data_IF_791658071927
#
_entry.id   IF_791658071927
#
_cell.length_a   1.000
_cell.length_b   1.000
_cell.length_c   1.000
_cell.angle_alpha   90.00
_cell.angle_beta   90.00
_cell.angle_gamma   90.00
#
_symmetry.space_group_name_H-M   'P 1'
#
loop_
_entity.id
_entity.type
_entity.pdbx_description
1 polymer ?
#
# COMPACT_ATOMS: atom_id res chain seq x y z
N UNK A 1 1.65 24.61 -32.22
CA UNK A 1 1.71 24.87 -30.52
C UNK A 1 0.45 23.91 -30.22
N UNK A 2 0.49 22.60 -30.08
CA UNK A 2 -0.35 21.94 -29.65
C UNK A 2 -0.59 21.89 -28.44
N UNK A 3 0.45 21.90 -27.47
CA UNK A 3 0.90 21.61 -25.92
C UNK A 3 0.26 22.10 -24.68
N UNK A 4 -0.51 23.05 -25.10
CA UNK A 4 -1.38 23.71 -23.91
C UNK A 4 -2.18 22.62 -23.48
N UNK A 5 -3.13 22.19 -24.07
CA UNK A 5 -3.71 21.24 -23.77
C UNK A 5 -3.43 19.82 -23.41
N UNK A 6 -2.44 19.22 -24.07
CA UNK A 6 -1.90 18.36 -23.93
C UNK A 6 -0.84 18.14 -22.36
N UNK A 7 -0.31 19.64 -22.30
CA UNK A 7 0.15 19.77 -20.87
C UNK A 7 -0.76 19.59 -20.06
N UNK A 8 -1.87 20.48 -20.22
CA UNK A 8 -3.00 20.72 -18.76
C UNK A 8 -3.46 18.77 -18.44
N UNK A 9 -3.74 18.28 -19.93
CA UNK A 9 -3.98 16.76 -19.45
C UNK A 9 -3.11 16.40 -18.53
N UNK A 10 -1.46 16.17 -19.31
CA UNK A 10 -0.98 15.57 -18.30
C UNK A 10 -0.45 15.94 -16.76
N UNK A 11 -0.68 17.49 -16.88
CA UNK A 11 -0.62 17.96 -14.88
C UNK A 11 -1.54 17.29 -14.35
N UNK A 12 -3.19 17.17 -14.89
CA UNK A 12 -4.50 16.59 -14.12
C UNK A 12 -3.83 15.42 -14.13
N UNK A 13 -3.30 14.64 -15.14
CA UNK A 13 -3.33 13.23 -14.80
C UNK A 13 -2.08 12.97 -14.00
N UNK A 14 -1.23 13.51 -13.75
CA UNK A 14 -0.26 13.13 -12.64
C UNK A 14 -0.89 13.74 -11.25
N UNK A 15 -1.49 14.53 -10.93
CA UNK A 15 -2.01 14.99 -9.69
C UNK A 15 -3.20 14.03 -9.18
N UNK A 16 -4.04 13.42 -10.38
CA UNK A 16 -4.35 12.30 -10.04
C UNK A 16 -4.07 10.85 -9.53
N UNK A 17 -2.95 10.52 -9.82
CA UNK A 17 -2.39 9.31 -9.83
C UNK A 17 -1.36 9.79 -8.68
N UNK A 18 -0.86 11.23 -8.49
CA UNK A 18 -0.26 11.26 -7.18
C UNK A 18 -1.57 11.46 -5.86
N UNK A 19 -2.87 11.49 -6.05
CA UNK A 19 -3.34 11.26 -5.50
C UNK A 19 -4.17 9.54 -4.99
N UNK A 20 -3.93 9.08 -6.06
CA UNK A 20 -4.18 7.44 -5.65
C UNK A 20 -2.59 6.92 -4.79
N UNK A 21 -2.00 7.25 -5.83
CA UNK A 21 -0.84 6.94 -4.78
C UNK A 21 -0.67 6.91 -3.10
N UNK A 22 -1.10 7.99 -3.00
CA UNK A 22 -1.24 8.42 -1.72
C UNK A 22 -2.05 7.92 -0.63
N UNK A 23 -3.11 7.68 -1.33
CA UNK A 23 -4.66 7.03 -0.71
C UNK A 23 -3.76 5.15 -0.95
N UNK A 24 -2.91 4.69 -1.38
CA UNK A 24 -2.92 3.36 -1.61
C UNK A 24 -1.69 3.32 -0.61
N UNK A 25 -0.82 4.20 -0.33
CA UNK A 25 0.36 4.57 0.09
C UNK A 25 -0.61 3.99 2.09
N UNK A 26 -1.55 5.03 2.37
CA UNK A 26 -2.04 5.74 3.64
C UNK A 26 -2.60 4.33 4.19
N UNK A 27 -3.51 3.66 3.06
CA UNK A 27 -4.15 2.50 3.05
C UNK A 27 -3.59 1.15 3.73
N UNK A 28 -2.14 1.08 2.87
CA UNK A 28 -0.95 0.09 3.43
C UNK A 28 -0.64 0.77 4.63
N UNK A 29 -0.19 1.64 5.22
CA UNK A 29 -0.06 2.26 7.25
C UNK A 29 -1.55 1.37 7.71
N UNK A 30 -2.34 1.86 7.71
CA UNK A 30 -3.71 1.97 8.06
C UNK A 30 -3.79 -0.15 8.06
N UNK A 31 -3.02 -0.88 7.49
CA UNK A 31 -3.58 -1.99 7.58
C UNK A 31 -1.77 -2.79 8.55
N UNK A 32 -0.99 -2.16 7.97
CA UNK A 32 0.08 -2.66 9.35
C UNK A 32 -0.48 -2.03 10.87
N UNK A 33 -0.82 -1.03 11.16
CA UNK A 33 -1.63 -0.81 12.29
C UNK A 33 -2.64 -2.07 12.59
N UNK A 34 -3.67 -2.50 11.76
CA UNK A 34 -4.14 -3.23 11.95
C UNK A 34 -4.07 -4.39 12.42
N UNK A 35 -3.04 -4.74 11.71
CA UNK A 35 -2.04 -6.08 11.72
C UNK A 35 -1.27 -5.95 13.30
N UNK A 36 -0.81 -5.13 13.59
CA UNK A 36 -0.06 -4.95 15.10
C UNK A 36 -1.28 -5.36 15.99
N UNK A 37 -2.31 -4.39 16.01
CA UNK A 37 -3.12 -4.67 16.52
C UNK A 37 -3.81 -6.28 16.82
N UNK A 38 -4.05 -6.80 15.59
CA UNK A 38 -4.13 -7.96 16.29
C UNK A 38 -3.23 -9.34 16.91
N UNK A 39 -2.40 -8.69 16.65
CA UNK A 39 -1.38 -9.31 17.35
C UNK A 39 -0.94 -8.90 18.54
N UNK A 40 -1.17 -7.93 19.37
CA UNK A 40 -1.79 -7.49 20.38
C UNK A 40 -2.88 -8.27 20.85
N UNK A 41 -4.11 -8.55 20.21
CA UNK A 41 -4.66 -9.20 20.58
C UNK A 41 -4.70 -10.54 20.38
N UNK A 42 -3.39 -11.16 20.42
CA UNK A 42 -2.87 -12.59 20.03
C UNK A 42 -4.51 -13.85 19.82
N UNK A 43 -5.24 -12.83 18.49
CA UNK A 43 -6.41 -13.72 17.86
C UNK A 43 -5.47 -14.19 16.29
N UNK A 44 -4.81 -15.38 16.76
CA UNK A 44 -4.71 -16.17 15.59
C UNK A 44 -5.35 -16.08 13.99
N UNK A 45 -6.99 -16.09 14.34
CA UNK A 45 -7.61 -16.04 13.17
C UNK A 45 -7.37 -14.36 12.34
N UNK A 46 -7.54 -13.52 13.46
CA UNK A 46 -7.53 -11.97 12.95
C UNK A 46 -6.32 -11.65 12.19
N UNK A 47 -5.24 -12.32 12.67
CA UNK A 47 -3.55 -12.32 12.38
C UNK A 47 -3.42 -12.49 11.30
N UNK A 48 -4.05 -13.76 10.83
CA UNK A 48 -3.95 -13.84 9.11
C UNK A 48 -5.14 -13.67 8.42
N UNK A 49 -5.99 -12.95 9.24
CA UNK A 49 -6.81 -12.52 8.50
C UNK A 49 -5.88 -10.85 7.61
N UNK A 50 -5.65 -10.57 8.88
CA UNK A 50 -5.05 -8.99 8.53
C UNK A 50 -3.76 -9.00 8.04
N UNK A 51 -2.88 -9.99 8.01
CA UNK A 51 -1.69 -10.43 7.13
C UNK A 51 -1.85 -10.72 5.72
N UNK A 52 -2.97 -11.31 5.09
CA UNK A 52 -3.53 -11.62 3.92
C UNK A 52 -3.78 -10.20 3.39
N UNK A 53 -5.22 -9.12 4.06
CA UNK A 53 -5.26 -8.10 3.67
C UNK A 53 -4.23 -7.21 3.47
N UNK A 54 -3.12 -7.00 4.25
CA UNK A 54 -1.96 -6.49 4.06
C UNK A 54 -1.13 -6.42 2.76
N UNK A 55 -0.94 -8.00 2.79
CA UNK A 55 0.12 -7.96 1.75
C UNK A 55 -0.82 -8.01 0.50
N UNK A 56 -2.36 -8.46 0.19
CA UNK A 56 -2.83 -7.72 -1.10
C UNK A 56 -2.82 -5.90 -1.63
N UNK A 57 -2.70 -5.16 -0.52
CA UNK A 57 -2.91 -3.63 -0.41
C UNK A 57 -1.33 -3.61 -0.72
N UNK A 58 -0.39 -4.26 -0.23
CA UNK A 58 0.83 -4.31 -0.60
C UNK A 58 1.64 -4.20 -2.20
N UNK A 59 0.97 -5.40 -2.79
CA UNK A 59 0.83 -5.57 -4.02
C UNK A 59 0.16 -4.73 -5.16
N UNK A 60 -0.97 -4.29 -4.75
CA UNK A 60 -1.82 -2.95 -5.56
C UNK A 60 -1.49 -2.26 -5.25
N UNK A 61 -0.85 -1.77 -4.38
CA UNK A 61 0.55 -0.32 -4.33
C UNK A 61 1.66 -0.50 -5.08
N UNK A 62 2.25 -1.64 -5.43
CA UNK A 62 3.51 -2.02 -6.19
C UNK A 62 2.63 -2.11 -7.56
N UNK A 63 1.50 -2.48 -8.03
CA UNK A 63 1.60 -2.54 -9.44
C UNK A 63 0.66 -1.38 -9.77
N UNK A 64 0.53 -0.38 -8.80
CA UNK A 64 -0.46 0.63 -9.63
C UNK A 64 0.82 1.78 -9.17
N UNK A 65 2.21 1.07 -9.02
CA UNK A 65 3.37 2.28 -9.02
C UNK A 65 3.71 2.67 -7.35
N UNK A 66 2.82 3.16 -7.05
CA UNK A 66 2.68 3.37 -5.56
C UNK A 66 3.77 3.26 -4.60
N UNK A 67 4.21 2.14 -4.81
CA UNK A 67 5.32 1.09 -3.35
C UNK A 67 6.37 0.88 -5.15
N UNK A 68 7.84 1.14 -5.10
CA UNK A 68 8.80 0.51 -6.12
C UNK A 68 8.60 -1.11 -5.00
N UNK A 69 8.95 -2.28 -6.27
CA UNK A 69 8.61 -3.62 -5.47
C UNK A 69 9.93 -3.95 -5.03
N UNK A 70 10.91 -3.21 -4.32
CA UNK A 70 12.57 -3.24 -3.28
C UNK A 70 11.51 -2.91 -2.46
N UNK A 71 10.98 -1.92 -2.24
CA UNK A 71 10.10 -1.25 -0.90
C UNK A 71 9.07 -2.46 -0.84
N UNK A 72 8.34 -2.74 -1.59
CA UNK A 72 7.29 -3.62 -1.14
C UNK A 72 7.42 -4.87 -0.65
N UNK A 73 8.48 -5.18 -1.02
CA UNK A 73 9.16 -6.27 -0.51
C UNK A 73 10.00 -6.61 0.45
N UNK A 74 10.25 -5.62 1.16
CA UNK A 74 10.87 -5.09 2.57
C UNK A 74 9.39 -4.89 3.49
N UNK A 75 8.17 -4.27 3.16
CA UNK A 75 7.13 -4.22 3.96
C UNK A 75 6.65 -5.75 3.71
N UNK A 76 6.31 -6.84 2.60
CA UNK A 76 6.11 -7.67 3.07
C UNK A 76 6.46 -8.88 4.08
N UNK A 77 7.93 -8.70 4.04
CA UNK A 77 9.03 -9.11 5.08
C UNK A 77 8.76 -8.97 6.44
N UNK A 78 8.45 -7.31 6.57
CA UNK A 78 8.36 -6.80 8.24
C UNK A 78 6.66 -7.14 8.10
N UNK A 79 5.92 -7.39 7.46
CA UNK A 79 4.22 -7.92 7.93
C UNK A 79 4.54 -9.45 8.17
N UNK A 80 5.78 -10.33 7.53
CA UNK A 80 5.43 -11.69 8.24
C UNK A 80 5.96 -11.79 9.42
N UNK A 81 7.09 -11.00 9.77
CA UNK A 81 7.91 -10.67 10.81
C UNK A 81 6.70 -10.71 12.39
N UNK A 82 6.07 -9.35 12.00
CA UNK A 82 4.99 -9.04 12.83
C UNK A 82 4.35 -10.36 13.07
N UNK A 83 3.45 -10.70 11.83
CA UNK A 83 2.41 -11.76 12.15
C UNK A 83 2.99 -13.28 12.64
N UNK A 84 4.83 -13.14 12.54
CA UNK A 84 4.95 -14.56 13.40
C UNK A 84 5.60 -14.48 14.83
N UNK A 85 5.44 -12.53 14.83
CA UNK A 85 5.88 -12.62 16.71
C UNK A 85 5.04 -12.57 17.68
#
# INVERSE_FOLDING_TARGET
MANIASQKKRILRSERERKENRLLTSTVKTHFRRLESAVGEGDAGKIEAEHKELVSKIDKAIQKGALHKNTGARKKSRAARIASA
#
